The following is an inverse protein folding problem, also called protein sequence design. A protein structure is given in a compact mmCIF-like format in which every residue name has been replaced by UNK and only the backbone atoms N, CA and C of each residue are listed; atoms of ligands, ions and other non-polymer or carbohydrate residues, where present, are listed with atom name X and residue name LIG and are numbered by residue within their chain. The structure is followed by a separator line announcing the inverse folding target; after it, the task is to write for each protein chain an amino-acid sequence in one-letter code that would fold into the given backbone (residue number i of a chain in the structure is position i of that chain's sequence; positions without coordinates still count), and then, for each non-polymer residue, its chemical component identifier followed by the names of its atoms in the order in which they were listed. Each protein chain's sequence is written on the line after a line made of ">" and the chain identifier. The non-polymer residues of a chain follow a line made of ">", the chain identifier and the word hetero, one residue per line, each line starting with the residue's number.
data_IF_883774753053
#
_entry.id   IF_883774753053
#
_cell.length_a   1.000
_cell.length_b   1.000
_cell.length_c   1.000
_cell.angle_alpha   90.00
_cell.angle_beta   90.00
_cell.angle_gamma   90.00
#
_symmetry.space_group_name_H-M   'P 1'
#
loop_
_entity.id
_entity.type
_entity.pdbx_description
1 polymer ?
#
# COMPACT_ATOMS: atom_id res chain seq x y z
N UNK A 1 38.95 -10.42 0.07
CA UNK A 1 37.41 -10.08 0.51
C UNK A 1 36.98 -9.56 -0.29
N UNK A 2 35.66 -10.17 -0.46
CA UNK A 2 35.00 -9.96 -2.16
C UNK A 2 34.09 -8.57 -2.12
N UNK A 3 33.93 -7.76 -3.34
CA UNK A 3 33.96 -6.69 -4.35
C UNK A 3 32.24 -6.42 -3.31
N UNK A 4 31.93 -5.39 -2.49
CA UNK A 4 30.31 -5.07 -2.49
C UNK A 4 29.09 -6.02 -2.93
N UNK A 5 29.69 -5.96 -4.59
CA UNK A 5 28.85 -5.95 -5.49
C UNK A 5 28.39 -7.97 -5.74
N UNK A 6 29.50 -8.51 -5.23
CA UNK A 6 29.73 -10.04 -4.86
C UNK A 6 28.86 -10.70 -3.62
N UNK A 7 28.20 -9.75 -3.12
CA UNK A 7 27.71 -10.19 -1.58
C UNK A 7 26.21 -10.91 -2.09
N UNK A 8 26.42 -12.14 -2.32
CA UNK A 8 25.16 -12.80 -2.27
C UNK A 8 23.78 -12.54 -1.41
N UNK A 9 22.75 -11.90 -1.95
CA UNK A 9 21.75 -11.44 -1.20
C UNK A 9 21.26 -12.73 -1.11
N UNK A 10 21.02 -12.67 0.29
CA UNK A 10 19.88 -14.08 0.98
C UNK A 10 18.80 -13.90 0.43
N UNK A 11 18.03 -14.91 -0.22
CA UNK A 11 16.66 -14.66 -0.39
C UNK A 11 15.86 -14.41 0.59
N UNK A 12 15.45 -13.43 0.60
CA UNK A 12 14.28 -12.97 1.38
C UNK A 12 12.80 -13.45 1.43
N UNK A 13 12.42 -13.97 2.60
CA UNK A 13 11.01 -14.71 2.45
C UNK A 13 10.52 -13.42 2.68
N UNK A 14 9.24 -13.11 1.71
CA UNK A 14 8.24 -12.03 1.89
C UNK A 14 7.76 -11.87 3.31
N UNK A 15 7.16 -12.98 3.81
CA UNK A 15 7.00 -12.57 5.63
C UNK A 15 8.09 -12.45 6.24
N UNK A 16 9.62 -12.64 6.13
CA UNK A 16 10.97 -12.10 6.77
C UNK A 16 10.92 -10.44 6.58
N UNK A 17 10.22 -9.83 5.08
CA UNK A 17 10.21 -8.58 5.40
C UNK A 17 9.12 -7.85 5.64
N UNK A 18 8.06 -8.43 5.67
CA UNK A 18 7.02 -7.85 6.54
C UNK A 18 7.01 -7.61 7.87
N UNK A 19 7.62 -8.90 8.75
CA UNK A 19 8.14 -9.31 10.33
C UNK A 19 9.07 -7.63 10.35
N UNK A 20 9.87 -7.48 9.57
CA UNK A 20 10.72 -6.29 10.05
C UNK A 20 10.14 -5.07 9.48
N UNK A 21 9.25 -4.84 8.71
CA UNK A 21 9.04 -3.42 8.42
C UNK A 21 7.90 -3.24 9.40
N UNK A 22 7.32 -3.99 9.98
CA UNK A 22 6.26 -4.40 11.43
C UNK A 22 7.38 -3.86 12.68
N UNK A 23 8.32 -4.84 12.79
CA UNK A 23 9.24 -4.02 14.09
C UNK A 23 10.04 -3.05 13.57
N UNK A 24 9.93 -2.65 12.58
CA UNK A 24 10.96 -0.88 12.73
C UNK A 24 9.61 -0.29 13.20
N UNK A 25 8.29 0.01 13.01
CA UNK A 25 7.04 0.52 13.50
C UNK A 25 7.12 0.54 14.86
N UNK A 26 7.53 -0.87 15.69
CA UNK A 26 7.36 -0.68 16.83
C UNK A 26 8.51 -0.46 17.52
N UNK A 27 9.76 0.53 16.84
CA UNK A 27 10.92 1.09 17.56
C UNK A 27 10.07 2.58 18.21
N UNK A 28 11.09 2.49 19.63
CA UNK A 28 10.83 3.80 20.33
C UNK A 28 11.15 4.71 19.63
N UNK A 29 12.11 5.02 18.71
CA UNK A 29 12.09 6.30 17.90
C UNK A 29 10.65 6.98 16.94
N UNK A 30 9.90 5.63 16.51
CA UNK A 30 8.22 5.76 15.75
C UNK A 30 7.58 6.10 17.00
N UNK A 31 7.51 5.78 18.42
CA UNK A 31 6.84 5.69 19.42
C UNK A 31 5.61 6.82 19.29
N UNK A 32 6.45 8.03 19.14
CA UNK A 32 5.65 9.32 19.41
C UNK A 32 4.41 9.68 17.71
N UNK A 33 5.05 8.82 16.81
CA UNK A 33 4.15 9.11 15.52
C UNK A 33 2.83 8.17 15.82
N UNK A 34 2.90 6.96 16.38
CA UNK A 34 1.82 6.06 16.63
C UNK A 34 0.68 6.66 16.62
N UNK A 35 -0.28 7.60 16.93
CA UNK A 35 -1.04 8.21 16.77
C UNK A 35 -1.49 8.38 15.62
N UNK A 36 -0.79 9.18 14.79
CA UNK A 36 -0.79 10.08 13.43
C UNK A 36 -0.59 8.12 12.30
N UNK A 37 -0.09 7.21 12.54
CA UNK A 37 -0.09 6.10 11.79
C UNK A 37 -1.32 5.50 11.99
N UNK A 38 -1.78 5.45 13.30
CA UNK A 38 -3.61 4.79 13.70
C UNK A 38 -4.26 5.93 12.64
N UNK A 39 -4.13 7.06 13.03
CA UNK A 39 -5.42 8.41 11.93
C UNK A 39 -5.33 7.13 10.51
N UNK A 40 -3.76 7.78 9.78
CA UNK A 40 -3.68 7.24 8.55
C UNK A 40 -4.36 6.00 7.85
N UNK A 41 -4.34 4.69 8.77
CA UNK A 41 -4.75 3.64 8.76
C UNK A 41 -6.68 4.05 8.53
N UNK A 42 -7.07 4.22 9.66
CA UNK A 42 -8.52 4.61 10.02
C UNK A 42 -8.61 5.28 8.81
N UNK A 43 -8.32 6.19 8.35
CA UNK A 43 -8.45 7.10 7.03
C UNK A 43 -8.99 6.45 5.51
N UNK A 44 -7.58 5.22 5.87
CA UNK A 44 -7.34 4.14 4.42
C UNK A 44 -8.53 3.36 4.28
N UNK A 45 -8.84 2.67 6.19
CA UNK A 45 -9.75 1.83 5.91
C UNK A 45 -11.39 2.88 5.25
N UNK A 46 -12.00 3.71 6.12
CA UNK A 46 -13.03 4.76 5.50
C UNK A 46 -12.91 5.17 4.25
N UNK A 47 -11.61 5.38 3.29
CA UNK A 47 -11.90 5.68 1.90
C UNK A 47 -11.66 4.43 1.01
N UNK A 48 -11.45 3.35 1.52
CA UNK A 48 -11.92 1.62 1.12
C UNK A 48 -13.41 1.56 1.47
N UNK A 49 -14.35 1.78 2.37
CA UNK A 49 -15.77 1.27 2.92
C UNK A 49 -16.32 2.48 1.76
N UNK A 50 -15.84 3.59 1.00
CA UNK A 50 -16.56 4.81 0.65
C UNK A 50 -16.18 4.15 -1.28
N UNK A 51 -15.18 3.72 -1.40
CA UNK A 51 -14.86 3.14 -2.69
C UNK A 51 -15.51 2.03 -3.22
N UNK A 52 -15.66 0.90 -1.75
CA UNK A 52 -16.64 -0.19 -2.36
C UNK A 52 -18.22 0.43 -2.15
N UNK A 53 -18.64 0.88 -0.97
CA UNK A 53 -20.12 1.58 -0.93
C UNK A 53 -20.78 2.31 -2.53
N UNK A 54 -19.95 3.16 -2.64
CA UNK A 54 -20.12 4.44 -3.60
C UNK A 54 -21.32 3.73 -4.94
N UNK A 55 -20.60 2.87 -5.80
CA UNK A 55 -21.23 2.43 -6.85
C UNK A 55 -22.52 1.28 -6.48
N UNK A 56 -22.60 0.60 -5.02
CA UNK A 56 -24.09 -0.05 -4.58
C UNK A 56 -24.67 1.42 -4.09
N UNK A 57 -24.63 2.74 -3.76
CA UNK A 57 -25.49 3.93 -3.93
C UNK A 57 -26.18 4.15 -4.90
N UNK A 58 -25.22 4.63 -5.91
CA UNK A 58 -25.21 4.49 -7.60
C UNK A 58 -26.62 3.92 -8.07
N UNK A 59 -26.38 2.10 -7.66
CA UNK A 59 -27.32 1.19 -8.02
C UNK A 59 -28.43 1.59 -7.39
N UNK A 60 -28.97 1.79 -6.11
CA UNK A 60 -30.07 1.69 -5.62
C UNK A 60 -30.74 3.13 -5.83
N UNK A 61 -30.19 4.01 -6.28
CA UNK A 61 -30.52 5.20 -6.84
C UNK A 61 -31.25 4.98 -8.23
N UNK A 62 -30.65 4.01 -9.21
CA UNK A 62 -30.93 3.55 -10.07
C UNK A 62 -32.48 2.38 -10.25
N UNK A 63 -32.09 1.68 -9.06
CA UNK A 63 -33.10 0.61 -9.16
C UNK A 63 -34.65 1.36 -8.47
N UNK A 64 -34.78 2.57 -7.76
CA UNK A 64 -35.02 3.66 -7.38
C UNK A 64 -36.56 4.19 -8.44
N UNK A 65 -35.58 4.63 -9.70
CA UNK A 65 -36.53 5.12 -10.73
C UNK A 65 -36.97 3.78 -11.64
N UNK A 66 -36.11 2.41 -11.37
CA UNK A 66 -36.89 1.68 -12.20
C UNK A 66 -38.11 1.53 -11.90
N UNK A 67 -37.83 1.13 -10.14
CA UNK A 67 -39.64 0.93 -9.64
C UNK A 67 -40.74 1.43 -10.43
N UNK A 68 -41.10 2.46 -11.09
CA UNK A 68 -42.17 2.25 -11.85
C UNK A 68 -43.06 3.52 -10.98
N UNK A 69 -41.85 4.51 -9.88
CA UNK A 69 -42.79 5.26 -9.15
C UNK A 69 -42.87 6.64 -10.06
N UNK A 70 -43.98 7.67 -9.63
CA UNK A 70 -44.03 8.94 -10.08
C UNK A 70 -42.90 9.62 -10.06
N UNK A 71 -42.97 10.54 -11.63
CA UNK A 71 -41.93 11.38 -11.60
C UNK A 71 -41.68 12.00 -10.60
N UNK A 72 -42.22 12.80 -10.08
CA UNK A 72 -41.92 13.68 -8.82
C UNK A 72 -41.50 13.05 -7.38
N UNK A 73 -41.47 11.47 -7.17
CA UNK A 73 -41.20 11.23 -6.33
C UNK A 73 -39.29 9.94 -6.45
N UNK A 74 -39.46 10.00 -8.06
CA UNK A 74 -38.62 9.10 -8.92
C UNK A 74 -37.05 9.96 -9.06
N UNK A 75 -37.83 11.22 -9.19
CA UNK A 75 -36.38 12.18 -9.37
C UNK A 75 -35.64 12.72 -8.40
N UNK A 76 -35.97 13.48 -7.28
CA UNK A 76 -35.60 13.76 -6.05
C UNK A 76 -34.84 12.61 -5.15
N UNK A 77 -35.28 11.57 -4.73
CA UNK A 77 -35.09 10.31 -4.36
C UNK A 77 -33.58 9.84 -5.26
N UNK A 78 -33.66 9.57 -6.79
CA UNK A 78 -32.44 9.72 -7.76
C UNK A 78 -31.17 10.30 -6.91
N UNK A 79 -31.71 11.83 -6.75
CA UNK A 79 -30.62 13.10 -6.94
C UNK A 79 -29.67 13.17 -5.56
N UNK A 80 -30.56 12.42 -4.13
CA UNK A 80 -30.12 12.57 -3.53
C UNK A 80 -29.04 11.41 -3.04
N UNK A 81 -29.43 9.90 -4.36
CA UNK A 81 -28.75 9.06 -3.80
C UNK A 81 -27.34 9.20 -4.86
N UNK A 82 -27.38 10.17 -5.83
CA UNK A 82 -26.19 10.66 -6.70
C UNK A 82 -25.79 11.46 -6.04
N UNK A 83 -26.14 12.17 -5.24
CA UNK A 83 -25.08 13.43 -4.67
C UNK A 83 -24.22 11.92 -3.51
N UNK A 84 -24.99 11.29 -3.04
CA UNK A 84 -24.29 10.20 -2.54
C UNK A 84 -23.11 9.47 -2.68
N UNK A 85 -23.32 9.05 -4.21
CA UNK A 85 -22.80 8.87 -4.56
C UNK A 85 -21.31 9.42 -5.04
N UNK A 86 -21.97 11.16 -5.70
CA UNK A 86 -20.63 11.56 -6.05
C UNK A 86 -19.88 11.80 -4.39
N UNK A 87 -20.49 12.70 -3.37
CA UNK A 87 -19.70 12.32 -2.22
C UNK A 87 -18.88 11.58 -1.91
N UNK A 88 -19.70 9.91 -1.76
CA UNK A 88 -18.87 9.23 -1.52
C UNK A 88 -17.55 9.01 -2.65
N UNK A 89 -17.62 9.07 -3.65
CA UNK A 89 -16.50 9.03 -4.73
C UNK A 89 -15.60 10.38 -4.82
N UNK A 90 -15.77 11.54 -3.93
CA UNK A 90 -14.78 12.15 -3.67
C UNK A 90 -13.68 11.99 -2.73
N UNK A 91 -14.70 11.53 -1.59
CA UNK A 91 -13.87 11.32 -0.14
C UNK A 91 -13.25 10.18 -0.49
N UNK A 92 -13.71 8.84 -1.40
CA UNK A 92 -12.95 7.92 -1.38
C UNK A 92 -11.56 8.28 -2.60
N UNK A 93 -11.50 9.05 -3.03
CA UNK A 93 -10.29 9.72 -3.64
C UNK A 93 -9.43 10.89 -3.08
N UNK A 94 -10.06 11.18 -2.03
CA UNK A 94 -9.50 12.36 -1.43
C UNK A 94 -8.66 12.23 0.02
N UNK A 95 -9.38 11.68 0.93
CA UNK A 95 -8.89 10.77 1.95
C UNK A 95 -7.77 9.87 1.62
N UNK A 96 -7.40 9.12 0.60
CA UNK A 96 -6.06 8.98 0.43
C UNK A 96 -4.50 10.01 0.61
N UNK A 97 -5.00 11.18 -0.02
CA UNK A 97 -3.95 12.15 -0.16
C UNK A 97 -3.48 13.09 1.39
N UNK A 98 -5.31 12.58 2.15
CA UNK A 98 -4.90 12.77 3.40
C UNK A 98 -4.06 12.10 4.02
N UNK A 99 -4.42 10.74 4.17
CA UNK A 99 -3.54 9.88 5.12
C UNK A 99 -1.80 10.09 4.44
N UNK A 100 -1.52 10.37 2.75
CA UNK A 100 -0.26 10.58 2.79
C UNK A 100 0.65 11.40 3.16
N UNK A 101 -0.11 12.46 3.76
CA UNK A 101 0.44 13.96 4.63
C UNK A 101 0.32 13.24 5.92
N UNK A 102 -0.58 12.59 6.49
CA UNK A 102 -0.14 12.59 8.24
C UNK A 102 0.99 11.01 8.21
N UNK A 103 0.95 10.73 6.88
CA UNK A 103 1.91 9.82 7.15
C UNK A 103 3.63 10.19 6.60
N UNK A 104 3.24 11.28 5.97
CA UNK A 104 5.16 11.63 5.60
C UNK A 104 5.95 11.63 6.56
N UNK A 105 5.25 12.40 7.80
CA UNK A 105 6.29 12.34 9.31
C UNK A 105 6.71 11.44 9.56
N UNK A 106 5.91 10.31 9.71
CA UNK A 106 6.27 8.64 9.70
C UNK A 106 7.52 8.57 9.15
N UNK A 107 7.20 8.50 7.54
CA UNK A 107 8.00 7.63 6.72
C UNK A 107 9.51 8.36 6.92
N UNK A 108 9.75 9.74 7.19
CA UNK A 108 10.92 10.66 7.05
C UNK A 108 11.65 10.15 8.47
N UNK A 109 10.43 10.14 9.67
CA UNK A 109 11.37 10.16 10.94
C UNK A 109 12.01 8.66 10.39
N UNK A 110 11.50 7.15 10.19
CA UNK A 110 11.65 5.94 9.85
C UNK A 110 12.98 6.39 8.89
N UNK A 111 13.03 6.63 7.68
CA UNK A 111 14.29 7.11 6.95
C UNK A 111 15.80 7.82 7.64
N UNK A 112 15.27 8.88 8.31
CA UNK A 112 16.53 9.29 8.79
C UNK A 112 17.03 8.74 10.30
N UNK A 113 16.09 7.59 11.41
CA UNK A 113 16.41 7.37 11.83
C UNK A 113 17.10 5.91 11.12
N UNK A 114 17.10 5.15 10.60
CA UNK A 114 17.40 4.24 10.05
C UNK A 114 19.18 4.69 8.89
N UNK A 115 18.61 5.54 8.76
CA UNK A 115 19.79 6.46 7.46
C UNK A 115 21.09 6.95 9.46
N UNK A 116 20.77 7.58 10.15
CA UNK A 116 21.94 7.74 11.47
C UNK A 116 22.49 6.45 11.81
N UNK A 117 21.25 5.22 12.41
CA UNK A 117 21.91 4.01 13.07
C UNK A 117 22.51 3.33 11.82
N UNK A 118 22.65 3.18 10.27
CA UNK A 118 23.27 2.61 9.29
C UNK A 118 24.53 3.88 9.50
N UNK A 119 24.84 5.10 9.50
CA UNK A 119 25.94 5.67 9.89
C UNK A 119 26.97 5.76 10.43
N UNK A 120 26.07 5.63 11.77
CA UNK A 120 26.86 5.45 13.07
C UNK A 120 27.46 4.15 12.84
N UNK A 121 27.21 2.76 12.78
CA UNK A 121 27.34 1.73 12.32
C UNK A 121 28.47 1.53 11.85
N UNK A 122 28.36 2.64 10.40
CA UNK A 122 29.38 2.15 9.59
C UNK A 122 30.90 3.07 9.89
N UNK A 123 30.53 4.34 11.14
CA UNK A 123 31.44 5.13 11.55
C UNK A 123 31.93 4.49 12.56
N UNK A 124 31.27 3.05 13.53
CA UNK A 124 32.36 2.39 14.54
C UNK A 124 33.09 1.21 13.54
N UNK A 125 33.02 1.42 12.22
CA UNK A 125 33.77 -0.10 11.64
C UNK A 125 35.59 0.13 11.85
N UNK A 126 36.13 -1.02 11.77
CA UNK A 126 37.65 -0.62 11.88
C UNK A 126 38.44 -0.08 10.78
N UNK A 127 39.27 0.58 11.18
CA UNK A 127 40.32 1.32 9.73
C UNK A 127 40.13 0.94 8.75
N UNK A 128 40.37 -0.47 8.68
CA UNK A 128 40.40 -1.22 7.28
C UNK A 128 39.27 -1.58 6.46
N UNK A 129 37.98 -1.39 6.87
CA UNK A 129 37.12 -1.11 6.72
C UNK A 129 36.98 0.07 5.71
N UNK A 130 37.06 1.12 6.27
CA UNK A 130 37.38 2.49 5.53
C UNK A 130 38.49 3.01 4.77
N UNK A 131 39.54 2.14 4.50
CA UNK A 131 41.12 2.32 3.53
C UNK A 131 40.24 1.26 2.44
N UNK A 132 39.40 0.68 2.15
CA UNK A 132 38.72 -0.78 1.69
C UNK A 132 37.74 -0.23 0.49
N UNK A 133 36.97 0.76 1.30
CA UNK A 133 35.61 1.24 0.54
C UNK A 133 35.80 2.21 0.66
N UNK A 134 35.32 2.75 -0.65
CA UNK A 134 34.81 3.91 -1.35
C UNK A 134 33.48 4.90 -0.49
N UNK A 135 34.07 6.14 0.39
CA UNK A 135 33.30 6.81 0.99
C UNK A 135 31.60 7.21 0.29
N UNK A 136 31.66 7.18 -0.95
CA UNK A 136 30.44 7.89 -1.38
C UNK A 136 30.08 6.74 -1.88
N UNK A 137 30.77 5.53 -1.89
CA UNK A 137 29.60 4.07 -2.17
C UNK A 137 28.53 3.38 -1.00
N UNK A 138 29.27 4.00 -0.15
CA UNK A 138 28.98 3.55 1.70
C UNK A 138 27.80 4.36 1.38
N UNK A 139 28.03 5.72 1.65
CA UNK A 139 27.00 6.78 1.52
C UNK A 139 25.54 6.61 0.81
N UNK A 140 26.00 6.06 -0.85
CA UNK A 140 24.68 5.96 -1.56
C UNK A 140 23.95 4.86 -1.07
N UNK A 141 24.85 3.37 -0.24
CA UNK A 141 24.08 2.48 -0.08
C UNK A 141 23.09 2.53 1.19
N UNK A 142 23.38 3.78 2.17
CA UNK A 142 22.83 4.17 3.30
C UNK A 142 21.93 4.40 2.95
N UNK A 143 22.02 5.78 1.48
CA UNK A 143 21.07 6.55 1.21
C UNK A 143 19.52 5.79 0.63
N UNK A 144 20.09 4.55 -0.13
CA UNK A 144 19.41 3.93 -1.17
C UNK A 144 18.70 2.91 -0.32
N UNK A 145 18.89 2.68 0.68
CA UNK A 145 18.83 1.16 1.75
C UNK A 145 17.53 2.28 2.90
N UNK A 146 18.04 3.33 3.22
CA UNK A 146 16.81 3.71 3.52
C UNK A 146 15.99 4.51 3.17
N UNK A 147 15.97 5.29 1.78
CA UNK A 147 14.86 5.03 1.21
C UNK A 147 14.05 4.06 0.73
N UNK A 148 14.54 3.07 0.61
CA UNK A 148 14.13 1.37 0.42
C UNK A 148 12.73 1.16 1.20
N UNK A 149 13.28 1.40 2.50
CA UNK A 149 12.04 1.38 3.76
C UNK A 149 11.21 2.45 3.64
N UNK A 150 11.80 3.63 3.54
CA UNK A 150 9.90 4.34 3.51
C UNK A 150 9.34 3.70 1.98
N UNK A 151 9.94 3.39 1.46
CA UNK A 151 9.28 2.92 0.18
C UNK A 151 8.54 1.89 0.36
N UNK A 152 9.35 0.64 1.03
CA UNK A 152 8.10 -0.39 1.62
C UNK A 152 7.44 -0.21 2.72
N UNK A 153 7.56 0.74 3.59
CA UNK A 153 6.61 0.85 4.27
C UNK A 153 5.55 1.83 3.75
N UNK A 154 5.25 2.34 3.08
CA UNK A 154 4.35 3.48 2.25
C UNK A 154 3.59 1.89 1.51
N UNK A 155 4.42 1.10 0.40
CA UNK A 155 3.87 -0.05 -0.25
C UNK A 155 2.74 -0.82 0.60
N UNK A 156 3.34 -0.91 1.75
CA UNK A 156 2.96 -2.11 2.30
C UNK A 156 1.73 -1.96 3.01
N UNK A 157 1.92 -0.85 3.64
CA UNK A 157 0.81 -0.16 4.64
C UNK A 157 -0.44 0.63 3.73
N UNK A 158 0.26 1.17 2.71
CA UNK A 158 -1.23 1.97 1.96
C UNK A 158 -1.33 1.41 0.53
N UNK A 159 -0.59 0.60 -0.34
CA UNK A 159 -1.16 -0.02 -1.30
C UNK A 159 -1.71 -1.69 -0.67
N UNK A 160 -0.68 -2.11 -0.69
CA UNK A 160 -0.85 -3.68 -0.52
C UNK A 160 -2.51 -4.09 0.34
N UNK A 161 -1.70 -3.93 1.32
CA UNK A 161 -2.98 -3.65 2.88
C UNK A 161 -4.31 -3.34 2.76
N UNK A 162 -4.61 -2.08 1.99
CA UNK A 162 -5.68 -1.53 1.61
C UNK A 162 -6.68 -2.13 0.22
N UNK A 163 -5.38 -2.47 -0.79
CA UNK A 163 -6.14 -3.04 -1.79
C UNK A 163 -7.02 -4.74 -1.25
N UNK A 164 -5.95 -5.83 -0.42
CA UNK A 164 -6.95 -6.65 0.26
C UNK A 164 -8.03 -6.56 0.57
N UNK A 165 -7.69 -5.19 1.57
CA UNK A 165 -9.38 -5.22 2.37
C UNK A 165 -10.51 -4.81 1.44
N UNK A 166 -10.19 -3.84 0.67
CA UNK A 166 -11.11 -3.22 -0.68
C UNK A 166 -11.45 -4.34 -1.70
N UNK A 167 -10.69 -5.87 -1.93
CA UNK A 167 -11.04 -6.78 -2.22
C UNK A 167 -11.69 -7.95 -1.65
N UNK A 168 -11.30 -8.35 -0.47
CA UNK A 168 -12.14 -8.39 0.55
C UNK A 168 -13.63 -7.99 0.71
N UNK A 169 -13.88 -6.72 1.23
CA UNK A 169 -15.17 -5.63 0.92
C UNK A 169 -15.81 -6.09 -0.33
N UNK A 170 -15.61 -5.94 -1.59
CA UNK A 170 -16.14 -6.01 -2.70
C UNK A 170 -16.46 -7.19 -2.73
N UNK A 171 -15.97 -8.30 -2.75
CA UNK A 171 -16.30 -9.60 -2.87
C UNK A 171 -17.22 -10.27 -1.91
N UNK A 172 -17.29 -9.32 -0.66
CA UNK A 172 -18.36 -9.79 0.38
C UNK A 172 -19.50 -8.74 0.17
N UNK A 173 -19.19 -7.32 -0.31
CA UNK A 173 -20.78 -7.26 -1.13
C UNK A 173 -21.15 -7.53 -2.43
N UNK A 174 -20.56 -7.94 -3.24
CA UNK A 174 -20.96 -9.11 -4.22
C UNK A 174 -21.88 -10.27 -4.03
N UNK A 175 -21.33 -11.18 -2.84
CA UNK A 175 -22.34 -12.52 -2.61
C UNK A 175 -23.19 -11.73 -1.84
N UNK A 176 -23.60 -10.66 -1.01
CA UNK A 176 -24.85 -10.79 -0.16
C UNK A 176 -25.85 -10.07 -1.56
N UNK A 177 -25.25 -9.21 -2.04
CA UNK A 177 -26.31 -8.20 -2.89
C UNK A 177 -26.45 -8.72 -4.46
N UNK A 178 -25.71 -9.94 -4.93
CA UNK A 178 -25.94 -10.42 -6.17
C UNK A 178 -26.02 -12.08 -6.00
N UNK A 179 -24.97 -12.56 -6.28
CA UNK A 179 -24.49 -14.05 -5.87
C UNK A 179 -23.40 -14.45 -5.64
N UNK A 180 -22.68 -15.65 -4.82
CA UNK A 180 -21.69 -15.89 -4.49
C UNK A 180 -21.39 -16.21 -5.64
N UNK A 181 -21.91 -16.75 -6.67
CA UNK A 181 -21.28 -17.13 -7.85
C UNK A 181 -19.97 -16.51 -8.47
N UNK A 182 -20.99 -14.96 -8.19
CA UNK A 182 -20.12 -13.83 -9.38
C UNK A 182 -19.10 -13.55 -8.26
N UNK A 183 -19.25 -13.22 -7.04
CA UNK A 183 -18.29 -13.12 -5.87
C UNK A 183 -16.74 -13.84 -6.36
N UNK A 184 -17.64 -15.54 -6.49
CA UNK A 184 -16.21 -16.73 -6.63
C UNK A 184 -15.67 -16.27 -8.39
N UNK A 185 -16.06 -15.84 -9.10
CA UNK A 185 -15.54 -15.50 -10.27
C UNK A 185 -14.45 -14.41 -10.14
N UNK A 186 -15.20 -13.46 -9.85
CA UNK A 186 -14.22 -12.14 -9.53
C UNK A 186 -12.91 -12.75 -8.69
N UNK A 187 -12.93 -13.08 -7.75
CA UNK A 187 -11.80 -13.82 -6.56
C UNK A 187 -11.04 -14.67 -7.65
N UNK A 188 -11.25 -15.47 -8.63
CA UNK A 188 -10.73 -16.77 -9.50
C UNK A 188 -9.87 -15.58 -10.73
N UNK A 189 -10.84 -14.18 -10.92
CA UNK A 189 -9.95 -13.54 -11.64
C UNK A 189 -8.98 -12.73 -11.49
N UNK A 190 -8.86 -11.96 -10.10
CA UNK A 190 -8.05 -11.58 -9.00
C UNK A 190 -6.89 -12.25 -8.38
N UNK A 191 -6.86 -13.90 -8.50
CA UNK A 191 -5.88 -14.56 -8.11
C UNK A 191 -5.45 -15.29 -10.00
N UNK A 192 -5.65 -15.26 -11.06
CA UNK A 192 -5.42 -15.31 -11.84
C UNK A 192 -4.43 -14.15 -12.56
N UNK A 193 -4.77 -13.06 -12.20
CA UNK A 193 -3.90 -11.61 -12.60
C UNK A 193 -2.79 -11.74 -11.71
N UNK A 194 -2.75 -12.33 -10.75
CA UNK A 194 -1.55 -12.35 -9.23
C UNK A 194 -0.64 -13.24 -10.06
N UNK A 195 -0.77 -14.54 -10.57
CA UNK A 195 -0.37 -15.47 -10.94
C UNK A 195 0.48 -15.35 -12.19
N UNK A 196 -0.63 -14.67 -12.98
CA UNK A 196 0.37 -14.24 -14.36
C UNK A 196 1.11 -12.84 -14.24
N UNK A 197 1.44 -11.90 -13.32
CA UNK A 197 1.90 -10.82 -13.47
C UNK A 197 3.54 -11.22 -12.59
N UNK A 198 2.72 -12.16 -11.76
CA UNK A 198 4.30 -13.07 -11.19
C UNK A 198 5.64 -13.25 -11.99
N UNK A 199 4.56 -14.33 -13.13
CA UNK A 199 5.33 -15.06 -13.89
C UNK A 199 6.06 -14.43 -14.70
N UNK A 200 5.11 -13.03 -15.00
CA UNK A 200 5.96 -12.62 -16.39
C UNK A 200 7.16 -11.77 -15.64
N UNK A 201 6.61 -10.78 -14.64
CA UNK A 201 7.69 -10.12 -13.80
C UNK A 201 9.13 -10.59 -13.55
N UNK A 202 8.55 -11.86 -13.24
CA UNK A 202 10.18 -12.52 -12.63
C UNK A 202 10.94 -13.00 -14.16
N UNK A 203 10.08 -13.44 -15.30
CA UNK A 203 10.95 -13.25 -16.07
C UNK A 203 11.45 -12.35 -17.20
N UNK A 204 10.84 -11.16 -16.90
CA UNK A 204 11.70 -9.81 -17.32
C UNK A 204 12.59 -9.82 -16.58
N UNK A 205 12.62 -9.53 -14.73
CA UNK A 205 13.58 -9.40 -14.12
C UNK A 205 15.16 -10.25 -14.33
N UNK A 206 14.69 -11.43 -14.92
CA UNK A 206 16.19 -12.10 -15.34
C UNK A 206 16.37 -11.63 -16.35
N UNK A 207 15.95 -11.48 -17.38
CA UNK A 207 16.07 -10.76 -18.61
C UNK A 207 17.25 -9.56 -18.36
N UNK A 208 16.79 -8.59 -17.78
CA UNK A 208 17.12 -7.17 -17.20
C UNK A 208 18.18 -7.87 -16.57
N UNK A 209 18.89 -8.73 -16.14
CA UNK A 209 20.47 -9.19 -15.27
C UNK A 209 21.05 -9.89 -16.45
N UNK A 210 20.36 -10.20 -17.01
CA UNK A 210 21.78 -10.56 -18.39
C UNK A 210 21.89 -9.74 -19.27
N UNK A 211 21.22 -8.30 -19.46
CA UNK A 211 21.58 -7.06 -20.16
C UNK A 211 22.27 -5.91 -19.88
N UNK A 212 22.38 -6.52 -18.18
CA UNK A 212 23.39 -5.22 -17.22
C UNK A 212 24.25 -6.14 -16.84
#
# INVERSE_FOLDING_TARGET
>A
MKPFDEVALKPQNFSAVIARMIGILRRPALARWRPRMALALVVTLVSKLLAVGAPVLLGDGINRVAAGQAVGVAAPSFAAFFILFAVARFLSNGLPQLRDAFFARVTQEANRSAAVEAFGHAQAQALQFHLMRRAGAVNRIIERGAGAIEFLLRFLAFNIGPTLVELALAAAVMATLYSWKLAAAAVVTILAYIVFTVLITERRNVERRLMN
#
